data_IF_337978733214
#
_entry.id   IF_337978733214
#
_cell.length_a   1.000
_cell.length_b   1.000
_cell.length_c   1.000
_cell.angle_alpha   90.00
_cell.angle_beta   90.00
_cell.angle_gamma   90.00
#
_symmetry.space_group_name_H-M   'P 1'
#
loop_
_entity.id
_entity.type
_entity.pdbx_description
1 polymer ?
#
# COMPACT_ATOMS: atom_id res chain seq x y z
N UNK A 1 -34.91 -4.75 -15.17
CA UNK A 1 -34.68 -6.20 -14.73
C UNK A 1 -33.73 -6.29 -13.76
N UNK A 2 -33.92 -6.28 -12.33
CA UNK A 2 -32.90 -6.67 -11.20
C UNK A 2 -32.78 -7.88 -11.44
N UNK A 3 -32.07 -8.30 -11.27
CA UNK A 3 -31.66 -10.47 -11.36
C UNK A 3 -32.00 -11.27 -10.48
N UNK A 4 -32.29 -10.82 -9.26
CA UNK A 4 -32.22 -10.99 -8.11
C UNK A 4 -31.40 -11.70 -7.55
N UNK A 5 -30.30 -11.93 -7.83
CA UNK A 5 -28.70 -12.32 -7.49
C UNK A 5 -28.79 -12.43 -6.01
N UNK A 6 -29.03 -13.89 -4.95
CA UNK A 6 -28.58 -13.74 -3.48
C UNK A 6 -27.34 -13.82 -3.43
N UNK A 7 -26.69 -12.95 -2.90
CA UNK A 7 -25.39 -12.67 -1.77
C UNK A 7 -25.41 -13.60 -1.19
N UNK A 8 -24.56 -14.58 -1.10
CA UNK A 8 -24.43 -15.38 0.19
C UNK A 8 -23.03 -15.50 1.08
N UNK A 9 -23.05 -14.55 2.08
CA UNK A 9 -21.93 -14.24 2.77
C UNK A 9 -21.27 -15.39 3.28
N UNK A 10 -20.00 -15.60 3.49
CA UNK A 10 -19.47 -16.38 4.45
C UNK A 10 -18.16 -15.76 5.39
N UNK A 11 -18.39 -16.01 6.60
CA UNK A 11 -17.21 -15.40 7.42
C UNK A 11 -16.19 -16.12 7.56
N UNK A 12 -14.76 -15.81 7.49
CA UNK A 12 -14.00 -16.63 7.73
C UNK A 12 -14.21 -17.34 8.64
N UNK A 13 -13.45 -18.46 9.18
CA UNK A 13 -13.15 -19.35 10.41
C UNK A 13 -12.63 -19.11 11.69
N UNK A 14 -12.75 -19.01 12.27
CA UNK A 14 -12.24 -18.48 13.94
C UNK A 14 -10.07 -18.97 13.93
N UNK A 15 -10.10 -20.15 13.52
CA UNK A 15 -9.21 -20.88 13.35
C UNK A 15 -7.95 -20.76 12.08
N UNK A 16 -8.67 -19.26 10.56
CA UNK A 16 -7.53 -18.95 9.98
C UNK A 16 -6.44 -18.43 10.54
N UNK A 17 -5.67 -19.12 9.75
CA UNK A 17 -4.61 -17.99 9.83
C UNK A 17 -4.15 -16.88 8.64
N UNK A 18 -3.98 -15.88 9.23
CA UNK A 18 -3.78 -14.52 7.97
C UNK A 18 -2.25 -14.39 7.75
N UNK A 19 -1.50 -15.47 8.11
CA UNK A 19 -0.01 -14.66 7.64
C UNK A 19 0.53 -16.13 6.50
N UNK A 20 -0.69 -16.98 6.37
CA UNK A 20 -0.61 -18.26 5.35
C UNK A 20 -1.63 -17.24 4.37
N UNK A 21 -0.69 -17.32 2.95
CA UNK A 21 -1.79 -17.10 1.85
C UNK A 21 -2.07 -17.60 1.04
N UNK A 22 -1.54 -19.08 1.08
CA UNK A 22 -2.00 -20.12 0.52
C UNK A 22 -3.34 -20.84 1.56
N UNK A 23 -3.61 -20.46 3.04
CA UNK A 23 -4.93 -20.48 3.19
C UNK A 23 -5.80 -19.34 3.05
N UNK A 24 -5.26 -18.17 2.50
CA UNK A 24 -6.20 -17.57 2.20
C UNK A 24 -7.19 -17.58 1.24
N UNK A 25 -5.76 -17.73 -0.12
CA UNK A 25 -6.31 -18.62 -1.81
C UNK A 25 -7.49 -19.45 -1.75
N UNK A 26 -6.96 -20.63 -0.52
CA UNK A 26 -8.26 -21.87 -0.12
C UNK A 26 -9.20 -20.99 -0.52
N UNK A 27 -9.57 -20.31 0.92
CA UNK A 27 -10.69 -19.62 1.28
C UNK A 27 -11.25 -19.30 0.38
N UNK A 28 -11.18 -18.29 -0.51
CA UNK A 28 -11.31 -17.56 -1.67
C UNK A 28 -12.23 -18.59 -2.54
N UNK A 29 -11.31 -19.85 -3.00
CA UNK A 29 -11.85 -20.84 -4.30
C UNK A 29 -12.55 -21.48 -3.18
N UNK A 30 -12.86 -21.79 -2.23
CA UNK A 30 -13.97 -22.45 -1.78
C UNK A 30 -14.95 -21.87 -1.83
N UNK A 31 -15.49 -20.51 -0.97
CA UNK A 31 -16.28 -20.04 -1.22
C UNK A 31 -16.90 -19.53 -2.60
N UNK A 32 -16.08 -19.19 -3.52
CA UNK A 32 -16.49 -18.86 -4.82
C UNK A 32 -17.12 -20.37 -5.25
N UNK A 33 -16.29 -21.46 -5.25
CA UNK A 33 -17.07 -22.78 -5.62
C UNK A 33 -18.15 -23.11 -5.05
N UNK A 34 -18.35 -22.25 -3.56
CA UNK A 34 -19.94 -22.38 -3.20
C UNK A 34 -20.95 -21.42 -3.39
N UNK A 35 -20.46 -20.67 -4.45
CA UNK A 35 -21.67 -19.63 -4.47
C UNK A 35 -21.75 -18.24 -3.58
N UNK A 36 -20.50 -18.62 -2.45
CA UNK A 36 -20.58 -17.28 -1.21
C UNK A 36 -19.45 -16.78 -1.49
N UNK A 37 -19.77 -15.34 -1.09
CA UNK A 37 -18.30 -14.28 -0.95
C UNK A 37 -17.85 -14.26 0.37
N UNK A 38 -16.72 -15.01 0.31
CA UNK A 38 -16.03 -14.54 1.77
C UNK A 38 -15.56 -13.52 2.04
N UNK A 39 -15.84 -13.22 3.39
CA UNK A 39 -15.67 -11.34 4.31
C UNK A 39 -14.78 -12.07 5.56
N UNK A 40 -13.98 -10.91 6.12
CA UNK A 40 -13.10 -11.20 7.23
C UNK A 40 -12.03 -10.76 6.66
N UNK A 41 -10.78 -10.88 7.54
CA UNK A 41 -9.33 -10.50 7.28
C UNK A 41 -8.46 -12.06 6.84
N UNK A 42 -8.51 -12.24 5.25
CA UNK A 42 -7.86 -13.17 4.62
C UNK A 42 -6.63 -13.36 4.45
N UNK A 43 -5.95 -12.03 4.36
CA UNK A 43 -4.24 -12.50 4.82
C UNK A 43 -3.78 -10.67 5.16
N UNK A 44 -2.44 -10.84 5.81
CA UNK A 44 -1.94 -9.94 5.96
C UNK A 44 -0.36 -10.62 6.44
N UNK A 45 0.40 -10.05 6.40
CA UNK A 45 2.15 -10.28 6.18
C UNK A 45 2.67 -8.65 6.72
N UNK A 46 2.88 -8.70 7.83
CA UNK A 46 3.24 -7.38 8.73
C UNK A 46 4.72 -7.86 8.73
N UNK A 47 5.83 -8.43 7.92
CA UNK A 47 7.17 -8.07 7.60
C UNK A 47 7.25 -7.29 6.62
N UNK A 48 6.36 -7.35 5.53
CA UNK A 48 6.58 -6.44 4.21
C UNK A 48 6.75 -4.87 4.63
N UNK A 49 7.79 -3.67 4.19
CA UNK A 49 7.76 -2.65 4.27
C UNK A 49 6.32 -2.02 3.43
N UNK A 50 6.20 -1.22 3.62
CA UNK A 50 5.28 -0.03 3.01
C UNK A 50 5.87 0.75 1.86
N UNK A 51 5.11 0.67 0.68
CA UNK A 51 5.82 1.48 -0.67
C UNK A 51 6.41 2.56 0.15
N UNK A 52 6.44 3.32 1.07
CA UNK A 52 7.11 4.30 1.31
C UNK A 52 8.49 4.11 1.92
N UNK A 53 8.55 3.27 2.74
CA UNK A 53 9.63 2.38 3.39
C UNK A 53 10.93 2.10 2.06
N UNK A 54 10.29 1.37 1.14
CA UNK A 54 10.96 0.69 -0.57
C UNK A 54 11.63 1.89 -1.39
N UNK A 55 10.64 3.05 -0.97
CA UNK A 55 11.13 4.56 -1.82
C UNK A 55 12.33 5.13 -1.40
N UNK A 56 12.43 4.50 0.19
CA UNK A 56 12.66 5.30 1.23
C UNK A 56 12.68 7.32 0.93
N UNK A 57 11.19 7.44 1.20
CA UNK A 57 10.50 8.68 0.87
C UNK A 57 10.89 9.39 2.27
N UNK A 58 11.40 10.85 2.54
CA UNK A 58 11.35 11.60 3.68
C UNK A 58 9.95 11.98 4.20
N UNK A 59 9.90 12.13 5.22
CA UNK A 59 9.45 12.58 6.32
C UNK A 59 8.00 14.04 5.93
N UNK A 60 8.70 14.35 5.21
CA UNK A 60 8.00 15.69 5.01
C UNK A 60 7.49 15.86 3.40
N UNK A 61 6.57 15.92 2.82
CA UNK A 61 6.08 16.04 1.93
C UNK A 61 6.36 17.59 0.93
N UNK A 62 6.64 17.29 -0.22
CA UNK A 62 7.23 18.82 -1.13
C UNK A 62 6.11 19.97 -0.92
N UNK A 63 4.59 19.64 -0.39
CA UNK A 63 3.69 20.52 -0.04
C UNK A 63 4.03 21.22 0.63
N UNK A 64 4.58 20.58 2.37
CA UNK A 64 4.44 21.77 3.10
C UNK A 64 6.20 21.91 3.58
N UNK A 65 6.66 21.86 2.71
CA UNK A 65 8.19 22.74 2.35
C UNK A 65 8.25 24.23 2.18
N UNK A 66 8.99 25.15 2.96
CA UNK A 66 8.79 25.87 2.60
C UNK A 66 9.47 26.75 1.61
N UNK A 67 9.07 27.52 0.63
CA UNK A 67 9.30 28.47 -0.43
C UNK A 67 11.14 28.69 -0.57
N UNK A 68 11.52 29.00 1.34
CA UNK A 68 13.06 29.45 0.92
C UNK A 68 13.86 28.54 1.07
N UNK A 69 13.44 27.43 1.33
CA UNK A 69 13.82 25.48 1.31
C UNK A 69 13.87 25.26 -0.20
N UNK A 70 12.81 25.35 -1.00
CA UNK A 70 12.64 24.65 -2.24
C UNK A 70 13.46 25.91 -3.18
N UNK A 71 13.31 26.80 -2.90
CA UNK A 71 14.12 27.61 -3.91
C UNK A 71 15.37 28.66 -2.83
N UNK A 72 16.40 27.85 -3.03
CA UNK A 72 17.74 28.64 -2.60
C UNK A 72 18.10 29.88 -3.33
N UNK A 73 19.15 30.89 -2.43
CA UNK A 73 19.15 32.00 -3.16
C UNK A 73 20.54 31.80 -4.28
N UNK A 74 20.32 33.15 -4.67
CA UNK A 74 21.58 33.53 -6.40
C UNK A 74 22.85 32.74 -5.51
N UNK A 75 23.43 33.00 -4.28
CA UNK A 75 24.22 33.18 -4.30
C UNK A 75 24.78 31.42 -4.34
N UNK A 76 23.93 30.70 -3.85
CA UNK A 76 23.96 29.45 -3.62
C UNK A 76 24.18 28.65 -4.92
N UNK A 77 23.51 29.00 -5.87
CA UNK A 77 23.33 28.89 -7.16
C UNK A 77 25.11 28.88 -8.13
N UNK A 78 25.29 29.81 -7.45
CA UNK A 78 26.27 30.45 -8.20
C UNK A 78 27.72 29.85 -7.74
N UNK A 79 27.28 29.31 -6.68
CA UNK A 79 28.65 28.99 -5.89
C UNK A 79 29.15 27.40 -6.65
N UNK A 80 27.71 26.35 -6.82
CA UNK A 80 27.46 25.23 -6.85
C UNK A 80 27.89 25.55 -8.66
N UNK A 81 27.69 26.01 -9.16
CA UNK A 81 28.29 26.43 -10.93
C UNK A 81 29.83 26.63 -11.10
N UNK A 82 30.39 27.42 -9.96
CA UNK A 82 31.64 27.73 -9.92
C UNK A 82 32.58 26.36 -9.10
N UNK A 83 32.14 25.36 -8.51
CA UNK A 83 32.56 23.67 -8.22
C UNK A 83 32.19 23.08 -9.76
N UNK A 84 30.96 22.68 -10.23
CA UNK A 84 31.16 21.96 -11.59
C UNK A 84 32.33 22.33 -12.97
N UNK A 85 32.36 24.12 -13.10
CA UNK A 85 32.94 24.60 -13.87
C UNK A 85 34.58 24.41 -13.79
N UNK A 86 35.00 23.79 -12.56
CA UNK A 86 36.89 24.21 -12.55
C UNK A 86 37.23 22.84 -12.64
#
# INVERSE_FOLDING_TARGET
LHDGSTIRLETISAEHDPGDAMAALTALHNAETGGKHVTGLLYFDASKPSLAEDLALVDEPLVDVPNEVLRPDKASLDALNAEFLS
#
